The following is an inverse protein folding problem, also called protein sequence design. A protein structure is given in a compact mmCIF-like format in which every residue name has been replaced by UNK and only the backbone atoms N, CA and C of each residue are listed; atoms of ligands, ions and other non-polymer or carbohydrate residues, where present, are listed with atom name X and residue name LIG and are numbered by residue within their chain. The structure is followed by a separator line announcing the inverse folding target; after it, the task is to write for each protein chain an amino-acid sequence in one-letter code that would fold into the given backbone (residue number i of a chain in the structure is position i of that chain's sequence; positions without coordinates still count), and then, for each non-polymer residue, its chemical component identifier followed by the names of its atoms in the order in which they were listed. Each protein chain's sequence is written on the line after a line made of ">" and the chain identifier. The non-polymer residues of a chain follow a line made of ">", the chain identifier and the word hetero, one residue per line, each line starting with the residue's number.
data_IF_706446930208
#
_entry.id   IF_706446930208
#
_cell.length_a   1.000
_cell.length_b   1.000
_cell.length_c   1.000
_cell.angle_alpha   90.00
_cell.angle_beta   90.00
_cell.angle_gamma   90.00
#
_symmetry.space_group_name_H-M   'P 1'
#
loop_
_entity.id
_entity.type
_entity.pdbx_description
1 polymer ?
#
# COMPACT_ATOMS: atom_id res chain seq x y z
N UNK A 1 7.97 12.29 -1.19
CA UNK A 1 7.96 10.85 -0.15
C UNK A 1 9.06 10.09 -0.32
N UNK A 2 10.19 10.20 -0.58
CA UNK A 2 11.71 9.35 -0.95
C UNK A 2 12.30 10.54 -0.01
N UNK A 3 12.40 10.96 1.72
CA UNK A 3 13.33 11.48 2.07
C UNK A 3 13.97 11.22 3.25
N UNK A 4 14.76 11.68 3.80
CA UNK A 4 15.61 11.10 5.33
C UNK A 4 15.09 10.25 6.25
N UNK A 5 13.69 10.53 6.34
CA UNK A 5 12.54 9.64 7.48
C UNK A 5 12.80 8.36 6.55
N UNK A 6 12.33 8.15 5.28
CA UNK A 6 12.00 6.69 4.45
C UNK A 6 13.77 6.20 4.73
N UNK A 7 14.51 6.87 4.35
CA UNK A 7 16.20 6.17 3.83
C UNK A 7 16.27 5.62 5.25
N UNK A 8 16.31 5.92 6.60
CA UNK A 8 16.09 5.87 7.95
C UNK A 8 15.11 4.34 8.31
N UNK A 9 13.62 4.79 7.66
CA UNK A 9 12.88 3.73 7.82
C UNK A 9 13.81 2.10 6.94
N UNK A 10 14.21 2.22 5.97
CA UNK A 10 14.55 1.42 4.67
C UNK A 10 15.58 0.37 5.50
N UNK A 11 17.01 1.40 6.08
CA UNK A 11 18.10 0.88 6.41
C UNK A 11 18.14 -0.40 7.20
N UNK A 12 17.14 -0.38 8.05
CA UNK A 12 16.56 -1.82 9.16
C UNK A 12 16.02 -2.66 8.13
N UNK A 13 15.49 -2.63 6.92
CA UNK A 13 14.28 -3.40 6.56
C UNK A 13 15.25 -5.08 5.86
N UNK A 14 14.17 -5.83 5.55
CA UNK A 14 14.93 -6.90 5.06
C UNK A 14 14.38 -5.87 3.05
N UNK A 15 15.43 -6.48 2.35
CA UNK A 15 15.47 -6.43 1.20
C UNK A 15 14.00 -6.34 0.53
N UNK A 16 13.15 -7.25 0.02
CA UNK A 16 11.81 -7.73 0.53
C UNK A 16 10.98 -6.28 0.69
N UNK A 17 10.78 -5.99 2.11
CA UNK A 17 10.17 -4.71 2.73
C UNK A 17 10.43 -3.74 2.11
N UNK A 18 11.78 -3.49 1.85
CA UNK A 18 12.73 -2.08 1.54
C UNK A 18 11.83 -1.85 0.18
N UNK A 19 12.15 -3.27 -0.72
CA UNK A 19 11.55 -2.95 -2.06
C UNK A 19 9.79 -2.82 -2.43
N UNK A 20 8.93 -3.57 -1.12
CA UNK A 20 7.61 -2.54 -1.29
C UNK A 20 7.01 -1.27 -0.86
N UNK A 21 7.97 -1.30 0.37
CA UNK A 21 8.38 0.36 1.04
C UNK A 21 8.17 1.40 -0.63
N UNK A 22 9.36 0.93 -1.08
CA UNK A 22 9.67 1.77 -2.61
C UNK A 22 8.94 1.56 -3.75
N UNK A 23 8.08 0.81 -3.75
CA UNK A 23 7.20 0.40 -4.54
C UNK A 23 5.72 1.28 -4.76
N UNK A 24 5.26 1.17 -3.31
CA UNK A 24 4.42 2.03 -1.98
C UNK A 24 4.55 3.61 -2.66
N UNK A 25 5.42 4.18 -2.38
CA UNK A 25 5.77 5.52 -2.50
C UNK A 25 6.04 6.03 -3.43
N UNK A 26 6.36 5.02 -4.75
CA UNK A 26 6.51 5.42 -6.02
C UNK A 26 5.10 5.65 -7.43
N UNK A 27 4.44 4.14 -6.39
CA UNK A 27 3.51 3.93 -6.90
C UNK A 27 3.36 2.63 -8.10
N UNK A 28 4.81 2.33 -8.33
CA UNK A 28 5.29 1.28 -8.75
C UNK A 28 4.77 -0.14 -8.30
N UNK A 29 4.06 -0.38 -7.75
CA UNK A 29 3.39 -1.57 -7.23
C UNK A 29 2.29 -2.22 -7.99
N UNK A 30 1.99 -3.21 -7.60
CA UNK A 30 1.23 -3.91 -8.81
C UNK A 30 -0.65 -4.00 -8.65
N UNK A 31 -0.85 -2.61 -8.07
CA UNK A 31 -2.48 -2.21 -8.66
C UNK A 31 -2.92 -1.87 -9.54
N UNK A 32 -3.66 -2.11 -10.14
CA UNK A 32 -4.91 -1.74 -11.44
C UNK A 32 -4.45 -0.50 -12.14
N UNK A 33 -3.74 0.26 -11.36
CA UNK A 33 -3.06 1.88 -11.99
C UNK A 33 -1.63 1.59 -13.06
N UNK A 34 -0.88 0.88 -12.20
CA UNK A 34 0.18 0.86 -12.39
C UNK A 34 0.56 -0.23 -13.50
N UNK A 35 -0.26 -1.22 -13.33
CA UNK A 35 -0.11 -2.61 -14.23
C UNK A 35 -0.85 -2.09 -15.36
N UNK A 36 -1.95 -1.35 -15.50
CA UNK A 36 -2.63 -0.94 -16.76
C UNK A 36 -1.68 -0.06 -17.70
N UNK A 37 -0.71 0.83 -16.57
CA UNK A 37 0.54 1.80 -17.36
C UNK A 37 1.50 0.70 -17.98
N UNK A 38 1.82 -0.40 -17.78
CA UNK A 38 2.69 -1.09 -18.48
C UNK A 38 2.12 -2.09 -19.32
N UNK A 39 0.90 -2.05 -19.28
CA UNK A 39 -0.07 -2.87 -20.10
C UNK A 39 -0.17 -4.26 -20.01
N UNK A 40 -0.26 -4.60 -18.25
CA UNK A 40 -0.47 -6.00 -17.61
C UNK A 40 -1.64 -5.92 -17.07
N UNK A 41 -2.45 -5.14 -17.85
CA UNK A 41 -3.76 -5.00 -16.96
C UNK A 41 -4.95 -4.17 -17.88
N UNK A 42 -5.93 -4.79 -18.43
CA UNK A 42 -7.05 -4.54 -19.20
C UNK A 42 -7.99 -2.46 -18.65
N UNK A 43 -7.57 -2.14 -17.69
CA UNK A 43 -7.90 -1.40 -17.16
C UNK A 43 -7.18 -0.42 -15.71
N UNK A 44 -7.12 0.50 -15.56
CA UNK A 44 -6.51 1.16 -14.25
C UNK A 44 -7.28 0.93 -13.17
N UNK A 45 -8.81 0.89 -13.47
CA UNK A 45 -10.15 0.37 -12.24
C UNK A 45 -9.55 -0.57 -11.72
N UNK A 46 -10.23 -0.54 -10.29
CA UNK A 46 -10.29 -1.01 -8.95
C UNK A 46 -11.34 -2.29 -9.61
N UNK A 47 -11.43 -3.28 -9.90
CA UNK A 47 -12.70 -4.32 -10.02
C UNK A 47 -13.19 -4.31 -8.51
N UNK A 48 -12.66 -4.11 -7.49
CA UNK A 48 -12.96 -4.51 -6.15
C UNK A 48 -14.33 -3.71 -5.90
N UNK A 49 -14.26 -2.41 -6.76
CA UNK A 49 -14.92 -1.68 -6.47
C UNK A 49 -15.86 -0.89 -7.68
N UNK A 50 -16.44 -2.39 -8.44
CA UNK A 50 -17.14 -2.05 -9.47
C UNK A 50 -16.58 -0.88 -10.22
N UNK A 51 -15.33 -0.73 -10.19
CA UNK A 51 -14.74 -0.28 -11.45
C UNK A 51 -15.07 1.48 -11.37
N UNK A 52 -15.92 1.90 -10.16
CA UNK A 52 -15.73 3.08 -10.24
C UNK A 52 -15.12 4.30 -9.77
N UNK A 53 -13.48 3.54 -9.14
CA UNK A 53 -12.53 4.37 -9.33
C UNK A 53 -11.41 4.00 -9.78
N UNK A 54 -10.04 4.70 -9.71
CA UNK A 54 -8.41 3.91 -9.76
C UNK A 54 -8.25 3.24 -8.94
N UNK A 55 -7.44 2.33 -9.13
CA UNK A 55 -6.86 1.01 -8.39
C UNK A 55 -5.24 1.56 -8.02
N UNK A 56 -5.42 2.97 -7.28
CA UNK A 56 -3.78 2.91 -7.20
C UNK A 56 -3.56 3.02 -5.49
N UNK A 57 -2.20 3.73 -4.96
CA UNK A 57 -1.92 3.34 -3.79
C UNK A 57 -3.07 3.86 -2.67
N UNK A 58 -3.04 5.06 -2.74
CA UNK A 58 -4.23 6.18 -1.98
C UNK A 58 -5.68 5.29 -2.12
N UNK A 59 -5.92 4.74 -3.03
CA UNK A 59 -7.61 4.19 -2.90
C UNK A 59 -7.25 2.56 -2.53
N UNK A 60 -6.54 2.09 -2.81
CA UNK A 60 -6.21 1.03 -1.31
C UNK A 60 -5.96 1.02 -0.54
N UNK A 61 -4.79 1.99 -0.09
CA UNK A 61 -5.11 1.68 1.62
C UNK A 61 -6.04 2.60 2.39
N UNK A 62 -7.29 3.58 1.87
CA UNK A 62 -7.78 4.46 2.56
C UNK A 62 -9.64 4.60 1.83
N UNK A 63 -9.74 4.09 0.62
CA UNK A 63 -10.88 4.04 -0.07
C UNK A 63 -11.47 2.76 -0.58
N UNK A 64 -10.68 1.63 -0.65
CA UNK A 64 -11.09 0.44 -0.85
C UNK A 64 -12.08 -0.28 -0.45
N UNK A 65 -13.38 -0.27 -1.14
CA UNK A 65 -14.97 -0.59 0.13
C UNK A 65 -14.83 -2.13 0.01
N UNK A 66 -13.25 -3.11 -0.55
CA UNK A 66 -13.01 -4.27 -0.54
C UNK A 66 -12.42 -4.10 1.11
N UNK A 67 -11.85 -3.20 1.38
CA UNK A 67 -10.50 -3.67 2.54
C UNK A 67 -11.18 -2.73 3.54
N UNK A 68 -12.40 -2.06 3.44
CA UNK A 68 -12.94 -1.58 4.59
C UNK A 68 -12.31 -1.86 6.16
N UNK A 69 -12.50 -2.99 6.41
CA UNK A 69 -12.46 -3.99 7.21
C UNK A 69 -11.17 -3.59 7.76
N UNK A 70 -9.66 -3.71 6.87
CA UNK A 70 -8.63 -4.24 7.32
C UNK A 70 -8.37 -2.48 7.46
N UNK A 71 -8.50 -1.06 6.77
CA UNK A 71 -8.75 0.37 7.14
C UNK A 71 -9.03 0.52 8.23
N UNK A 72 -10.49 0.23 8.84
CA UNK A 72 -10.52 0.48 9.95
C UNK A 72 -9.72 -0.60 11.26
N UNK A 73 -9.04 -1.81 10.96
CA UNK A 73 -7.79 -2.00 12.02
C UNK A 73 -6.72 -1.18 12.09
N UNK A 74 -6.13 -0.59 10.74
CA UNK A 74 -5.02 0.10 10.62
C UNK A 74 -5.46 1.62 11.59
N UNK A 75 -6.47 2.12 10.66
CA UNK A 75 -6.81 3.20 11.94
C UNK A 75 -7.15 3.06 13.40
N UNK A 76 -7.67 2.26 13.59
CA UNK A 76 -7.97 1.99 15.20
C UNK A 76 -6.45 1.40 15.62
N UNK A 77 -5.56 1.61 15.46
CA UNK A 77 -3.78 1.03 15.85
C UNK A 77 -3.25 2.66 15.95
N UNK A 78 -3.64 2.93 14.31
CA UNK A 78 -2.59 4.44 14.20
C UNK A 78 -3.37 5.55 15.01
N UNK A 79 -4.82 5.84 14.59
CA UNK A 79 -5.67 6.79 15.16
C UNK A 79 -5.38 7.95 14.38
N UNK A 80 -5.23 9.11 14.40
CA UNK A 80 -5.20 10.16 13.31
C UNK A 80 -4.03 10.09 12.27
N UNK A 81 -2.76 9.67 12.93
CA UNK A 81 -1.28 9.55 12.01
C UNK A 81 -2.06 8.27 10.79
N UNK A 82 -3.11 7.41 10.70
CA UNK A 82 -3.05 6.20 9.98
C UNK A 82 -4.27 7.20 8.63
N UNK A 83 -4.56 8.19 8.41
CA UNK A 83 -5.13 8.94 7.61
C UNK A 83 -3.88 9.87 6.51
N UNK A 84 -2.60 10.08 6.84
CA UNK A 84 -1.75 10.31 6.33
C UNK A 84 -0.67 9.02 5.56
N UNK A 85 -0.36 9.72 4.20
CA UNK A 85 -0.26 8.85 3.68
C UNK A 85 1.65 8.59 3.55
N UNK A 86 1.72 9.97 3.72
CA UNK A 86 3.17 10.13 4.02
C UNK A 86 3.67 9.60 5.69
N UNK A 87 3.13 9.30 6.53
CA UNK A 87 2.99 8.83 7.91
C UNK A 87 3.15 7.45 7.69
N UNK A 88 2.54 6.72 7.05
CA UNK A 88 2.25 5.10 6.86
C UNK A 88 3.71 4.48 6.08
N UNK A 89 4.26 5.43 5.29
CA UNK A 89 5.06 5.20 3.93
C UNK A 89 6.60 5.23 4.72
N UNK A 90 6.87 6.19 5.49
CA UNK A 90 7.88 6.59 6.01
C UNK A 90 8.49 6.73 7.75
N UNK A 91 7.29 6.25 8.58
CA UNK A 91 6.91 6.36 9.78
C UNK A 91 7.45 4.49 10.48
N UNK A 92 8.47 4.34 11.56
CA UNK A 92 8.96 3.20 11.43
C UNK A 92 7.65 2.48 12.52
N UNK A 93 7.15 3.50 12.97
CA UNK A 93 5.53 2.90 14.14
C UNK A 93 4.65 2.51 13.19
N UNK A 94 4.52 2.96 12.25
CA UNK A 94 3.38 2.50 10.90
C UNK A 94 3.95 1.61 10.43
N UNK A 95 4.50 0.72 10.20
CA UNK A 95 5.42 -0.01 9.47
C UNK A 95 5.00 -1.72 10.19
N UNK A 96 4.79 -2.36 11.21
CA UNK A 96 4.10 -3.10 11.59
C UNK A 96 2.52 -2.80 11.16
N UNK A 97 1.93 -2.47 11.46
CA UNK A 97 0.54 -1.65 11.01
C UNK A 97 0.15 -1.99 9.63
N UNK A 98 0.97 -1.81 8.76
CA UNK A 98 1.33 -1.52 7.19
C UNK A 98 1.02 -2.46 6.81
N UNK A 99 2.48 -3.09 7.34
CA UNK A 99 2.97 -4.60 6.72
C UNK A 99 1.35 -5.64 6.93
N UNK A 100 1.18 -5.65 8.36
CA UNK A 100 -0.16 -6.56 8.48
C UNK A 100 -1.53 -5.85 8.00
N UNK A 101 -1.90 -4.84 7.59
CA UNK A 101 -2.49 -4.29 6.27
C UNK A 101 -2.74 -5.39 4.74
N UNK A 102 -1.53 -5.02 4.77
CA UNK A 102 -0.56 -6.13 3.37
C UNK A 102 -1.02 -7.14 3.52
N UNK A 103 -0.75 -7.56 4.07
CA UNK A 103 -0.75 -9.09 4.48
C UNK A 103 -2.27 -9.48 4.33
N UNK A 104 -3.29 -9.30 5.62
CA UNK A 104 -4.42 -9.40 5.52
C UNK A 104 -5.10 -9.05 4.42
N UNK A 105 -4.85 -8.36 3.55
CA UNK A 105 -6.00 -8.19 2.14
C UNK A 105 -5.67 -8.82 1.37
N UNK A 106 -4.15 -9.27 1.13
CA UNK A 106 -3.71 -10.24 0.10
C UNK A 106 -3.92 -9.90 -1.84
N UNK A 107 -4.07 -8.53 -1.89
CA UNK A 107 -4.16 -8.05 -3.04
C UNK A 107 -2.73 -7.87 -3.58
N UNK A 108 -1.61 -7.98 -2.78
CA UNK A 108 -0.12 -8.15 -3.55
C UNK A 108 0.15 -9.45 -3.31
N UNK A 109 -0.36 -10.39 -2.82
CA UNK A 109 0.28 -11.76 -2.77
C UNK A 109 0.48 -12.45 -3.90
N UNK A 110 -0.04 -12.64 -5.37
CA UNK A 110 -0.15 -12.75 -6.50
C UNK A 110 1.27 -12.64 -7.14
N UNK A 111 1.83 -11.01 -6.73
CA UNK A 111 2.85 -10.75 -7.36
C UNK A 111 4.24 -10.87 -6.96
N UNK A 112 3.67 -10.25 -5.43
CA UNK A 112 5.08 -9.58 -4.28
C UNK A 112 5.14 -11.05 -2.89
N UNK A 113 4.48 -11.89 -3.52
CA UNK A 113 4.39 -13.33 -2.47
C UNK A 113 3.91 -13.10 -1.15
N UNK A 114 4.06 -13.98 0.03
CA UNK A 114 3.48 -13.60 1.25
C UNK A 114 4.20 -12.44 1.81
N UNK A 115 3.99 -11.32 2.48
CA UNK A 115 4.74 -10.19 2.93
C UNK A 115 4.40 -10.37 4.50
#
# INVERSE_FOLDING_TARGET
>A
LINASFTKLTASLPKRQTSLYIQLCTGHIPLNKHLHHIGRSDTPMCLQCSRTSQENVHHYLFQCARYIRECHILQRALGRDATSMAYLLTNPKAQPHLLRYISATKRLQKTLGEI
#
